data_IF_706367098393
#
_entry.id   IF_706367098393
#
_cell.length_a   1.000
_cell.length_b   1.000
_cell.length_c   1.000
_cell.angle_alpha   90.00
_cell.angle_beta   90.00
_cell.angle_gamma   90.00
#
_symmetry.space_group_name_H-M   'P 1'
#
loop_
_entity.id
_entity.type
_entity.pdbx_description
1 polymer ?
#
# COMPACT_ATOMS: atom_id res chain seq x y z
N UNK A 1 16.21 3.20 -8.23
CA UNK A 1 15.41 4.52 -8.22
C UNK A 1 13.57 4.02 -8.62
N UNK A 2 13.11 4.45 -7.53
CA UNK A 2 11.51 4.63 -7.60
C UNK A 2 11.33 5.76 -8.77
N UNK A 3 10.78 5.33 -9.91
CA UNK A 3 10.10 6.50 -10.65
C UNK A 3 8.41 6.72 -10.43
N UNK A 4 7.94 8.28 -10.17
CA UNK A 4 6.57 8.13 -9.54
C UNK A 4 6.15 8.08 -11.08
N UNK A 5 4.93 6.99 -10.88
CA UNK A 5 3.67 6.89 -11.67
C UNK A 5 2.35 6.41 -11.36
N UNK A 6 1.24 7.18 -11.68
CA UNK A 6 -0.21 7.03 -11.19
C UNK A 6 -0.25 5.55 -12.15
N UNK A 7 -0.63 4.71 -11.07
CA UNK A 7 -1.29 3.36 -11.65
C UNK A 7 -2.89 3.60 -11.00
N UNK A 8 -3.61 2.73 -11.93
CA UNK A 8 -5.11 2.82 -12.01
C UNK A 8 -5.89 1.18 -11.64
N UNK A 9 -5.48 1.61 -10.36
CA UNK A 9 -6.45 0.04 -9.29
C UNK A 9 -6.93 -0.41 -9.56
N UNK A 10 -8.46 0.07 -9.81
CA UNK A 10 -9.93 -0.24 -10.21
C UNK A 10 -9.79 -1.74 -10.54
N UNK A 11 -10.81 -2.23 -9.91
CA UNK A 11 -10.64 -3.89 -10.47
C UNK A 11 -9.88 -4.47 -10.04
N UNK A 12 -8.52 -4.13 -9.81
CA UNK A 12 -7.27 -4.84 -9.62
C UNK A 12 -7.49 -5.82 -8.57
N UNK A 13 -6.69 -6.95 -8.88
CA UNK A 13 -6.58 -7.62 -7.45
C UNK A 13 -5.24 -7.68 -6.98
N UNK A 14 -5.79 -7.64 -5.47
CA UNK A 14 -4.55 -6.62 -4.69
C UNK A 14 -4.56 -7.90 -3.13
N UNK A 15 -3.06 -8.83 -3.26
CA UNK A 15 -2.74 -9.38 -1.94
C UNK A 15 -2.10 -8.56 -1.06
N UNK A 16 -2.44 -8.58 0.06
CA UNK A 16 -2.15 -8.40 1.75
C UNK A 16 -1.75 -9.86 2.18
N UNK A 17 -0.62 -9.89 2.60
CA UNK A 17 0.02 -10.87 3.48
C UNK A 17 0.44 -10.58 4.64
N UNK A 18 -0.28 -11.02 5.99
CA UNK A 18 -0.28 -10.62 6.97
C UNK A 18 -1.26 -9.43 7.63
N UNK A 19 -2.01 -9.58 8.38
CA UNK A 19 -3.17 -8.70 8.53
C UNK A 19 -3.07 -7.98 10.27
N UNK A 20 -1.47 -7.44 10.42
CA UNK A 20 -1.10 -6.40 11.91
C UNK A 20 -0.96 -5.42 11.26
N UNK A 21 -1.10 -3.69 12.13
CA UNK A 21 -0.70 -2.65 12.49
C UNK A 21 -0.47 -1.93 11.08
N UNK A 22 0.78 -2.22 9.97
CA UNK A 22 1.06 -2.25 9.31
C UNK A 22 0.54 -2.87 8.01
N UNK A 23 0.07 -3.89 7.86
CA UNK A 23 -1.00 -4.18 6.77
C UNK A 23 -2.22 -3.28 6.82
N UNK A 24 -2.91 -3.25 8.02
CA UNK A 24 -3.85 -2.26 7.85
C UNK A 24 -3.93 -0.89 7.27
N UNK A 25 -2.99 -0.49 7.78
CA UNK A 25 -2.33 1.07 7.22
C UNK A 25 -2.94 1.20 5.72
N UNK A 26 -1.97 -0.34 5.06
CA UNK A 26 -2.12 0.10 3.56
C UNK A 26 -3.06 -0.71 3.19
N UNK A 27 -3.89 -1.83 3.73
CA UNK A 27 -5.11 -1.73 3.25
C UNK A 27 -6.67 -0.57 3.37
N UNK A 28 -6.20 0.31 3.91
CA UNK A 28 -7.06 1.18 4.44
C UNK A 28 -6.86 2.35 3.45
N UNK A 29 -5.84 2.19 2.80
CA UNK A 29 -5.16 3.03 1.54
C UNK A 29 -5.32 2.96 0.13
N UNK A 30 -5.31 1.41 0.11
CA UNK A 30 -5.81 0.91 -1.02
C UNK A 30 -7.30 0.83 -1.77
N UNK A 31 -7.92 0.81 -0.56
CA UNK A 31 -9.51 0.45 -0.84
C UNK A 31 -10.27 1.23 -1.47
N UNK A 32 -9.98 2.44 -0.85
CA UNK A 32 -10.15 4.40 -1.71
C UNK A 32 -10.04 4.15 -2.94
N UNK A 33 -9.56 3.34 -4.07
CA UNK A 33 -9.36 2.99 -5.12
C UNK A 33 -10.23 1.72 -5.64
N UNK A 34 -11.22 1.68 -5.38
CA UNK A 34 -11.70 0.37 -5.75
C UNK A 34 -11.34 -1.01 -6.38
N UNK A 35 -10.43 -1.44 -5.52
CA UNK A 35 -9.13 -2.99 -5.64
C UNK A 35 -10.35 -3.87 -5.31
N UNK A 36 -10.28 -4.91 -5.68
CA UNK A 36 -10.21 -6.25 -5.36
C UNK A 36 -9.60 -6.80 -3.76
N UNK A 37 -9.47 -6.40 -2.68
CA UNK A 37 -8.65 -6.91 -1.63
C UNK A 37 -8.70 -7.91 -1.05
N UNK A 38 -7.97 -8.74 -1.30
CA UNK A 38 -7.56 -10.24 -0.28
C UNK A 38 -6.85 -10.15 0.77
N UNK A 39 -6.82 -10.16 1.61
CA UNK A 39 -5.89 -10.50 2.93
C UNK A 39 -5.63 -11.80 3.39
N UNK A 40 -4.30 -12.30 3.19
CA UNK A 40 -4.06 -13.61 4.21
C UNK A 40 -3.11 -13.57 5.32
N UNK A 41 -3.86 -14.11 6.12
CA UNK A 41 -2.72 -13.92 7.56
C UNK A 41 -3.10 -15.32 8.73
N UNK A 42 -2.75 -15.67 9.18
CA UNK A 42 -2.98 -16.50 10.36
C UNK A 42 -3.91 -16.80 11.67
N UNK A 43 -4.07 -14.86 11.93
CA UNK A 43 -4.79 -14.31 12.32
C UNK A 43 -4.80 -12.56 11.82
N UNK A 44 -6.30 -12.50 12.48
CA UNK A 44 -6.46 -11.00 12.21
C UNK A 44 -6.31 -10.41 13.14
N UNK A 45 -5.32 -9.82 13.57
CA UNK A 45 -4.67 -8.87 14.73
C UNK A 45 -5.78 -7.53 14.84
N UNK A 46 -5.56 -7.52 14.07
CA UNK A 46 -6.68 -5.81 13.29
C UNK A 46 -8.34 -5.98 13.07
N UNK A 47 -8.79 -5.66 14.26
CA UNK A 47 -10.23 -5.99 13.90
C UNK A 47 -11.21 -5.11 13.04
N UNK A 48 -10.12 -3.86 12.69
CA UNK A 48 -11.03 -2.79 12.20
C UNK A 48 -10.57 -2.91 10.30
N UNK A 49 -9.58 -4.36 10.41
CA UNK A 49 -9.61 -5.04 8.82
C UNK A 49 -11.08 -5.24 8.02
N UNK A 50 -11.91 -6.03 8.91
CA UNK A 50 -12.60 -6.37 9.34
C UNK A 50 -14.28 -5.62 8.85
N UNK A 51 -14.03 -4.34 8.96
CA UNK A 51 -15.01 -3.27 8.47
C UNK A 51 -14.75 -2.56 7.49
N UNK A 52 -13.64 -3.21 6.92
CA UNK A 52 -13.21 -2.43 4.89
C UNK A 52 -14.34 -2.84 4.12
N UNK A 53 -15.29 -2.38 3.31
CA UNK A 53 -16.47 -3.17 2.97
C UNK A 53 -15.31 -3.78 1.32
N UNK A 54 -15.75 -4.97 0.67
CA UNK A 54 -15.03 -5.73 -0.63
C UNK A 54 -13.73 -6.31 -0.09
N UNK A 55 -13.31 -6.86 0.76
CA UNK A 55 -12.08 -7.61 1.53
C UNK A 55 -12.85 -8.86 1.51
N UNK A 56 -11.55 -9.66 0.63
CA UNK A 56 -11.65 -11.13 0.93
C UNK A 56 -10.83 -11.74 2.22
N UNK A 57 -11.15 -12.32 2.98
CA UNK A 57 -9.81 -13.32 4.10
C UNK A 57 -9.87 -14.24 4.01
N UNK A 58 -8.39 -14.49 4.22
CA UNK A 58 -8.09 -15.71 4.32
C UNK A 58 -7.20 -16.29 5.04
N UNK A 59 -7.90 -16.66 6.43
CA UNK A 59 -7.40 -17.69 7.19
C UNK A 59 -6.24 -18.57 7.16
N UNK A 60 -5.28 -18.40 6.77
CA UNK A 60 -4.02 -19.54 6.55
C UNK A 60 -2.37 -19.05 7.21
N UNK A 61 -2.03 -19.78 7.45
CA UNK A 61 -0.56 -19.67 8.26
C UNK A 61 0.53 -20.20 6.32
N UNK A 62 0.96 -19.23 5.59
CA UNK A 62 1.98 -19.37 4.38
C UNK A 62 2.93 -20.10 5.11
N UNK A 63 2.96 -21.54 4.50
CA UNK A 63 4.64 -22.02 4.61
C UNK A 63 5.52 -21.01 3.42
N UNK A 64 6.57 -21.62 4.06
CA UNK A 64 7.70 -20.79 3.43
C UNK A 64 8.36 -21.87 2.51
N UNK A 65 7.37 -22.26 1.61
CA UNK A 65 7.52 -23.19 0.32
C UNK A 65 6.98 -22.33 -0.57
N UNK A 66 8.08 -22.26 -2.01
CA UNK A 66 8.39 -21.84 -3.15
C UNK A 66 7.09 -22.12 -4.21
N UNK A 67 6.58 -23.15 -4.15
CA UNK A 67 5.72 -23.73 -4.65
C UNK A 67 4.27 -23.20 -4.45
N UNK A 68 4.22 -23.30 -3.03
CA UNK A 68 3.06 -22.52 -2.60
C UNK A 68 2.80 -20.79 -2.82
N UNK A 69 4.01 -20.37 -2.45
CA UNK A 69 3.95 -18.68 -2.48
C UNK A 69 3.93 -18.66 -4.34
N UNK A 70 3.88 -19.11 -5.29
CA UNK A 70 4.36 -19.10 -6.54
C UNK A 70 2.62 -19.45 -6.92
N UNK A 71 2.00 -20.30 -6.37
CA UNK A 71 0.55 -20.41 -6.73
C UNK A 71 -0.38 -19.16 -6.31
N UNK A 72 -0.25 -18.71 -4.86
CA UNK A 72 -0.92 -17.77 -4.03
C UNK A 72 -1.09 -16.69 -5.10
N UNK A 73 0.41 -15.63 -5.29
CA UNK A 73 1.00 -14.73 -6.02
C UNK A 73 0.47 -14.42 -7.06
N UNK A 74 0.18 -15.49 -8.31
CA UNK A 74 -0.06 -15.19 -9.76
C UNK A 74 -0.51 -15.06 -10.27
N UNK A 75 -2.13 -15.03 -9.35
CA UNK A 75 -3.18 -13.82 -10.15
C UNK A 75 -3.42 -12.45 -9.39
N UNK A 76 -2.48 -12.27 -8.79
CA UNK A 76 -2.66 -10.71 -7.94
C UNK A 76 -2.38 -10.02 -9.10
N UNK A 77 -2.10 -8.09 -9.12
CA UNK A 77 -1.46 -7.50 -10.04
C UNK A 77 -0.89 -6.47 -8.64
N UNK A 78 -0.87 -6.89 -7.39
CA UNK A 78 -0.19 -6.23 -6.55
C UNK A 78 0.04 -7.42 -5.35
N UNK A 79 1.14 -7.39 -4.89
CA UNK A 79 1.28 -8.02 -3.38
C UNK A 79 2.06 -6.84 -2.50
N UNK A 80 1.16 -7.42 -1.22
CA UNK A 80 1.85 -6.80 -0.08
C UNK A 80 2.44 -7.60 1.22
N UNK A 81 3.69 -7.27 0.91
CA UNK A 81 4.30 -8.76 2.02
C UNK A 81 4.39 -7.81 3.56
N UNK A 82 3.95 -8.22 4.75
CA UNK A 82 3.71 -7.25 5.93
C UNK A 82 3.28 -8.28 7.07
N UNK A 83 3.55 -9.41 7.18
CA UNK A 83 4.19 -10.52 8.39
C UNK A 83 4.92 -10.08 8.97
N UNK A 84 4.96 -10.57 10.33
CA UNK A 84 6.37 -10.47 11.37
C UNK A 84 7.32 -11.37 10.77
N UNK A 85 7.63 -12.05 10.18
CA UNK A 85 8.63 -13.09 9.57
C UNK A 85 9.24 -12.15 8.28
N UNK A 86 10.84 -11.77 8.71
CA UNK A 86 11.07 -10.77 7.49
C UNK A 86 12.00 -11.90 6.38
N UNK A 87 12.35 -13.13 6.73
CA UNK A 87 12.26 -14.08 5.79
C UNK A 87 11.77 -14.34 4.83
N UNK A 88 10.19 -14.86 5.04
CA UNK A 88 9.22 -15.15 4.59
C UNK A 88 8.36 -13.84 3.72
N UNK A 89 9.23 -13.04 3.98
CA UNK A 89 8.24 -11.38 3.21
C UNK A 89 9.43 -11.11 1.93
N UNK A 90 10.60 -11.17 2.30
CA UNK A 90 11.70 -10.86 1.26
C UNK A 90 11.48 -12.60 -0.10
N UNK A 91 11.25 -13.58 0.72
CA UNK A 91 11.30 -14.46 -0.10
C UNK A 91 10.27 -14.29 -0.64
N UNK A 92 9.03 -14.24 -0.48
CA UNK A 92 7.69 -13.47 -1.17
C UNK A 92 8.21 -12.13 -2.49
N UNK A 93 8.93 -11.50 -1.85
CA UNK A 93 9.07 -10.31 -2.75
C UNK A 93 9.89 -10.83 -3.84
N UNK A 94 10.66 -11.44 -3.77
CA UNK A 94 11.62 -11.90 -4.63
C UNK A 94 11.20 -13.04 -6.19
N UNK A 95 10.03 -13.95 -5.63
CA UNK A 95 8.97 -14.40 -6.34
C UNK A 95 8.56 -14.02 -6.69
N UNK A 96 7.89 -12.38 -6.45
CA UNK A 96 6.95 -11.30 -6.98
C UNK A 96 7.85 -10.90 -8.34
N UNK A 97 9.03 -10.60 -7.94
CA UNK A 97 9.63 -9.75 -8.68
C UNK A 97 9.94 -10.30 -10.05
N UNK A 98 10.08 -11.93 -10.07
CA UNK A 98 11.16 -13.13 -10.65
C UNK A 98 9.65 -13.21 -11.71
N UNK A 99 8.31 -12.92 -11.19
CA UNK A 99 7.05 -13.14 -12.36
C UNK A 99 6.43 -11.93 -12.70
N UNK A 100 7.49 -11.07 -12.80
CA UNK A 100 6.54 -9.21 -12.77
C UNK A 100 5.24 -8.63 -12.04
N UNK A 101 5.28 -9.29 -10.85
CA UNK A 101 4.32 -8.90 -10.22
C UNK A 101 4.52 -7.80 -9.30
N UNK A 102 3.54 -6.88 -9.16
CA UNK A 102 4.04 -5.89 -8.12
C UNK A 102 4.19 -5.97 -7.14
N UNK A 103 5.26 -5.48 -5.90
CA UNK A 103 4.95 -5.73 -5.08
C UNK A 103 5.88 -5.00 -4.10
N UNK A 104 4.97 -4.97 -2.99
CA UNK A 104 5.55 -3.89 -1.70
C UNK A 104 5.99 -5.15 0.19
N UNK A 105 7.35 -4.74 0.02
CA UNK A 105 7.08 -5.28 1.26
C UNK A 105 8.02 -4.15 2.26
N UNK A 106 7.43 -4.59 3.47
CA UNK A 106 6.84 -3.64 4.48
C UNK A 106 8.55 -3.84 5.27
N UNK A 107 8.96 -5.18 5.32
CA UNK A 107 10.13 -5.05 5.67
C UNK A 107 11.83 -4.96 5.56
N UNK A 108 11.49 -4.24 3.77
CA UNK A 108 12.75 -4.29 3.04
C UNK A 108 12.89 -3.23 2.38
N UNK A 109 13.50 -2.12 2.28
CA UNK A 109 13.79 -1.04 1.51
C UNK A 109 14.28 -1.18 -0.27
N UNK A 110 15.59 -2.51 -0.07
CA UNK A 110 15.52 -3.29 -1.26
C UNK A 110 14.85 -4.03 -1.96
N UNK A 111 14.13 -5.24 -0.85
CA UNK A 111 13.62 -6.34 -1.73
C UNK A 111 11.91 -5.54 -2.40
N UNK A 112 11.87 -4.54 -2.99
CA UNK A 112 10.55 -4.62 -3.75
C UNK A 112 11.17 -3.87 -5.22
N UNK A 113 9.90 -4.05 -5.64
CA UNK A 113 9.72 -3.39 -6.80
C UNK A 113 8.91 -2.41 -6.97
N UNK A 114 7.66 -2.11 -5.81
CA UNK A 114 6.61 -0.95 -5.82
C UNK A 114 6.60 -0.17 -4.39
N UNK A 115 6.86 1.06 -4.30
CA UNK A 115 7.01 1.68 -3.21
C UNK A 115 5.79 2.91 -2.63
N UNK A 116 4.91 2.82 -1.76
CA UNK A 116 4.10 3.42 -1.39
C UNK A 116 4.41 4.81 -1.07
N UNK A 117 4.22 5.82 -1.94
CA UNK A 117 4.50 7.04 -1.27
C UNK A 117 3.36 7.76 -0.32
N UNK A 118 3.77 8.68 0.39
CA UNK A 118 2.83 9.95 0.72
C UNK A 118 2.00 10.45 0.13
N UNK A 119 0.38 10.50 -0.05
CA UNK A 119 -0.37 11.21 -0.62
C UNK A 119 -1.50 12.00 -0.08
N UNK A 120 -1.26 13.25 -0.64
CA UNK A 120 -2.23 14.49 -0.56
C UNK A 120 -2.67 14.46 -1.91
N UNK A 121 -4.54 14.75 -1.27
CA UNK A 121 -5.29 14.94 -2.58
C UNK A 121 -6.49 15.85 -1.90
N UNK A 122 -7.35 16.56 -2.70
CA UNK A 122 -8.74 16.85 -2.76
C UNK A 122 -9.12 16.45 -3.80
N UNK A 123 -10.20 17.28 -4.36
CA UNK A 123 -11.17 16.83 -5.27
C UNK A 123 -11.00 16.94 -6.93
N UNK A 124 -9.13 17.91 -7.12
CA UNK A 124 -8.55 18.03 -8.67
C UNK A 124 -7.51 17.43 -8.35
N UNK A 125 -6.75 18.04 -6.80
CA UNK A 125 -5.32 17.47 -7.62
C UNK A 125 -4.90 15.86 -6.25
N UNK A 126 -4.31 15.08 -6.88
CA UNK A 126 -3.58 14.17 -6.01
C UNK A 126 -1.37 14.63 -6.00
N UNK A 127 -1.46 14.48 -5.29
CA UNK A 127 0.08 14.87 -5.14
C UNK A 127 0.63 13.71 -4.46
N UNK A 128 1.53 13.22 -4.65
CA UNK A 128 2.47 12.26 -4.71
C UNK A 128 4.16 12.77 -3.76
N UNK A 129 4.38 12.25 -2.68
CA UNK A 129 5.69 12.81 -2.48
C UNK A 129 6.39 11.72 -1.43
N UNK A 130 7.41 11.52 -2.42
CA UNK A 130 8.45 10.20 -1.80
C UNK A 130 10.16 10.89 -1.51
N UNK A 131 10.60 10.22 -0.66
CA UNK A 131 12.11 10.67 -0.37
C UNK A 131 12.39 9.19 -0.74
N UNK A 132 12.27 8.22 -1.94
CA UNK A 132 12.86 7.03 -2.08
C UNK A 132 13.08 6.31 -1.40
N UNK A 133 11.85 6.31 0.28
CA UNK A 133 12.13 5.72 1.29
C UNK A 133 13.07 6.40 2.02
N UNK A 134 14.37 7.34 1.98
CA UNK A 134 15.04 7.70 2.73
C UNK A 134 15.01 8.58 3.94
N UNK A 135 13.95 9.19 4.20
CA UNK A 135 13.43 9.81 5.16
C UNK A 135 11.83 9.78 5.42
N UNK A 136 11.55 9.11 5.56
CA UNK A 136 9.81 8.94 6.41
C UNK A 136 9.69 10.22 7.15
N UNK A 137 10.35 10.78 7.77
CA UNK A 137 9.78 11.92 8.71
C UNK A 137 9.46 13.00 7.85
N UNK A 138 10.63 13.33 6.70
CA UNK A 138 10.72 14.30 6.11
C UNK A 138 9.31 14.25 4.89
N UNK A 139 9.01 13.33 4.41
CA UNK A 139 7.72 13.35 3.64
C UNK A 139 6.91 13.39 3.99
N UNK A 140 6.60 13.06 5.87
CA UNK A 140 5.45 13.43 6.69
C UNK A 140 5.27 15.05 6.88
N UNK A 141 6.69 15.38 6.88
CA UNK A 141 6.27 17.06 7.61
C UNK A 141 6.09 17.69 5.67
N UNK A 142 6.49 17.13 4.97
CA UNK A 142 6.06 17.92 3.33
C UNK A 142 5.11 17.94 3.41
N UNK A 143 4.23 16.71 3.50
CA UNK A 143 2.88 16.17 3.69
C UNK A 143 1.83 17.18 4.34
N UNK A 144 2.61 17.64 5.70
CA UNK A 144 1.44 18.40 5.96
C UNK A 144 1.39 19.46 5.39
N UNK A 145 2.46 20.21 5.12
CA UNK A 145 2.59 21.41 4.37
C UNK A 145 2.00 21.54 3.08
N UNK A 146 1.67 21.01 2.47
CA UNK A 146 1.60 20.45 0.98
C UNK A 146 -0.35 20.70 1.17
N UNK A 147 -0.75 19.40 2.15
CA UNK A 147 -1.84 19.80 2.80
C UNK A 147 -2.30 21.40 2.86
N UNK A 148 -1.57 21.79 3.88
CA UNK A 148 -2.20 23.39 4.24
C UNK A 148 -2.23 24.39 2.80
N UNK A 149 -1.38 23.76 1.93
CA UNK A 149 -1.37 24.94 0.80
C UNK A 149 -2.85 24.69 -0.13
N UNK A 150 -2.95 22.93 -0.37
CA UNK A 150 -3.96 22.90 -1.01
C UNK A 150 -5.41 23.31 -0.70
N UNK A 151 -5.14 23.26 0.89
CA UNK A 151 -6.62 24.04 1.52
C UNK A 151 -6.40 25.49 1.26
N UNK A 152 -5.75 26.05 0.64
CA UNK A 152 -5.34 27.57 1.05
C UNK A 152 -5.74 27.95 -0.63
N UNK A 153 -5.41 27.44 -1.59
CA UNK A 153 -6.00 26.94 -3.12
C UNK A 153 -7.58 27.29 -3.07
N UNK A 154 -7.72 25.47 -2.28
CA UNK A 154 -9.42 25.62 -2.52
C UNK A 154 -10.13 26.53 -1.80
N UNK A 155 -9.99 27.25 -0.84
CA UNK A 155 -10.93 28.48 -0.12
C UNK A 155 -10.59 29.63 -1.00
N UNK A 156 -9.67 30.36 -1.90
CA UNK A 156 -9.56 30.83 -2.82
C UNK A 156 -10.86 30.90 -3.56
N UNK A 157 -10.58 29.36 -4.22
CA UNK A 157 -11.44 29.38 -5.70
C UNK A 157 -12.69 29.66 -4.78
N UNK A 158 -13.30 28.94 -3.99
CA UNK A 158 -14.43 29.12 -3.33
C UNK A 158 -15.21 30.68 -3.00
N UNK A 159 -14.21 31.79 -3.19
CA UNK A 159 -14.51 32.87 -2.70
C UNK A 159 -14.67 33.10 -1.40
N UNK A 160 -13.78 32.38 -0.32
CA UNK A 160 -14.12 33.10 1.02
C UNK A 160 -11.81 33.39 1.13
N UNK A 161 -12.59 35.10 0.81
CA UNK A 161 -11.42 35.34 0.78
C UNK A 161 -11.34 36.02 2.54
N UNK A 162 -10.20 35.54 2.81
CA UNK A 162 -9.73 36.16 4.38
C UNK A 162 -9.92 36.97 4.50
N UNK A 163 -11.13 37.54 5.06
CA UNK A 163 -11.09 39.38 5.84
C UNK A 163 -10.08 38.97 7.39
#
# INVERSE_FOLDING_TARGET
MFFPMCVNLKDKKILVIGAGKVAKRKIKKIAEYGTDITVLGKEIKESEILKIKNLKIIKKNLENSQNEIEKIVKNYFLVITATDDADLNEKIALICDRNNILVNNVSSKTMMNTMFTGVVKNSEFQISISTNGKNCKRSRAMKEEIKKVLNKIENLENGEENV
#
